data_IF_044647552709
#
_entry.id   IF_044647552709
#
_cell.length_a   1.000
_cell.length_b   1.000
_cell.length_c   1.000
_cell.angle_alpha   90.00
_cell.angle_beta   90.00
_cell.angle_gamma   90.00
#
_symmetry.space_group_name_H-M   'P 1'
#
loop_
_entity.id
_entity.type
_entity.pdbx_description
1 polymer ?
#
# COMPACT_ATOMS: atom_id res chain seq x y z
N UNK A 1 -15.22 -28.01 4.40
CA UNK A 1 -15.64 -26.67 5.23
C UNK A 1 -13.78 -26.72 5.49
N UNK A 2 -12.91 -26.17 4.71
CA UNK A 2 -11.55 -25.63 4.90
C UNK A 2 -11.53 -25.00 5.00
N UNK A 3 -11.24 -24.13 6.08
CA UNK A 3 -10.70 -22.62 6.19
C UNK A 3 -9.32 -22.40 5.64
N UNK A 4 -9.17 -21.51 4.83
CA UNK A 4 -8.18 -20.92 4.49
C UNK A 4 -6.91 -21.07 5.16
N UNK A 5 -5.78 -21.80 5.55
CA UNK A 5 -4.87 -21.38 6.24
C UNK A 5 -3.92 -20.58 6.31
N UNK A 6 -3.71 -19.28 6.53
CA UNK A 6 -2.39 -18.38 6.19
C UNK A 6 -1.75 -19.23 6.87
N UNK A 7 -0.11 -19.26 6.51
CA UNK A 7 1.13 -19.85 7.14
C UNK A 7 1.97 -18.75 7.23
N UNK A 8 3.28 -18.82 8.30
CA UNK A 8 3.42 -18.26 9.03
C UNK A 8 5.30 -18.33 8.94
N UNK A 9 6.23 -17.27 9.68
CA UNK A 9 7.17 -16.67 9.56
C UNK A 9 8.23 -16.41 10.64
N UNK A 10 9.89 -16.74 11.26
CA UNK A 10 10.35 -16.31 12.35
C UNK A 10 11.53 -15.46 11.90
N UNK A 11 11.97 -14.43 12.80
CA UNK A 11 12.43 -13.21 13.28
C UNK A 11 14.07 -13.84 12.88
N UNK A 12 14.75 -13.32 12.24
CA UNK A 12 16.38 -13.16 12.52
C UNK A 12 16.82 -12.05 12.04
N UNK A 13 17.45 -11.46 12.93
CA UNK A 13 18.37 -9.49 12.86
C UNK A 13 19.19 -9.36 11.18
N UNK A 14 18.37 -8.41 10.95
CA UNK A 14 18.77 -7.76 9.27
C UNK A 14 18.79 -6.53 9.76
N UNK A 15 20.00 -5.63 10.54
CA UNK A 15 21.28 -4.92 10.51
C UNK A 15 22.46 -5.13 10.48
N UNK A 16 23.03 -4.78 9.03
CA UNK A 16 23.22 -3.83 8.65
C UNK A 16 23.37 -3.20 7.24
N UNK A 17 22.71 -2.59 6.49
CA UNK A 17 22.84 -2.34 5.10
C UNK A 17 22.59 -1.32 5.20
N UNK A 18 22.24 0.07 5.98
CA UNK A 18 21.80 1.40 6.25
C UNK A 18 22.99 2.09 5.63
N UNK A 19 24.77 2.18 5.62
CA UNK A 19 25.91 2.60 5.46
C UNK A 19 26.23 3.00 3.71
N UNK A 20 25.49 2.38 2.88
CA UNK A 20 26.00 2.30 1.66
C UNK A 20 24.77 3.33 0.53
N UNK A 21 24.34 4.07 1.12
CA UNK A 21 23.37 5.13 0.05
C UNK A 21 24.12 6.28 -0.11
N UNK A 22 24.73 6.83 -1.09
CA UNK A 22 25.07 7.72 -1.51
C UNK A 22 24.05 8.94 -1.21
N UNK A 23 24.45 9.87 -0.70
CA UNK A 23 23.52 10.91 -0.41
C UNK A 23 23.20 11.77 -2.23
N UNK A 24 22.20 11.24 -2.63
CA UNK A 24 22.00 12.35 -3.70
C UNK A 24 20.57 13.22 -3.11
N UNK A 25 21.82 14.37 -2.48
CA UNK A 25 21.46 15.41 -1.98
C UNK A 25 20.61 16.36 -2.87
N UNK A 26 19.53 15.76 -3.28
CA UNK A 26 18.76 17.22 -4.40
C UNK A 26 18.55 18.51 -3.64
N UNK A 27 18.47 19.08 -4.07
CA UNK A 27 18.08 20.56 -3.41
C UNK A 27 16.66 20.33 -3.03
N UNK A 28 16.98 20.42 -1.78
CA UNK A 28 15.20 20.52 -1.10
C UNK A 28 14.93 22.14 -0.93
N UNK A 29 14.45 21.70 -2.63
CA UNK A 29 13.42 23.29 -2.44
C UNK A 29 12.32 23.85 -1.57
N UNK A 30 12.52 24.31 -1.03
CA UNK A 30 11.79 24.99 0.13
C UNK A 30 10.37 25.44 -0.74
N UNK A 31 9.56 24.88 -0.78
CA UNK A 31 7.80 25.30 -1.16
C UNK A 31 7.74 26.87 -0.83
N UNK A 32 8.13 28.00 -1.07
CA UNK A 32 7.60 29.35 -1.07
C UNK A 32 7.39 29.29 -1.95
N UNK A 33 6.29 29.05 -2.81
CA UNK A 33 5.64 29.12 -4.39
C UNK A 33 4.75 28.88 -4.30
N UNK A 34 3.82 30.45 -4.51
CA UNK A 34 2.26 29.88 -4.85
C UNK A 34 2.60 29.15 -6.01
N UNK A 35 1.04 28.15 -5.87
CA UNK A 35 1.10 26.88 -7.14
C UNK A 35 1.33 28.25 -8.48
N UNK A 36 2.24 27.40 -9.35
CA UNK A 36 2.86 27.76 -10.58
C UNK A 36 1.58 26.80 -11.58
N UNK A 37 0.08 27.37 -11.61
CA UNK A 37 -0.60 26.52 -12.41
C UNK A 37 0.15 26.11 -13.61
N UNK A 38 0.71 24.66 -13.76
CA UNK A 38 1.20 24.07 -14.82
C UNK A 38 0.40 24.05 -15.99
N UNK A 39 1.09 24.61 -16.97
CA UNK A 39 0.28 24.94 -18.11
C UNK A 39 0.23 23.26 -18.67
N UNK A 40 -1.43 22.81 -18.99
CA UNK A 40 -1.78 20.95 -19.38
C UNK A 40 -0.64 20.39 -20.77
N UNK A 41 0.25 21.39 -20.76
CA UNK A 41 1.25 20.44 -21.84
C UNK A 41 2.83 20.06 -20.56
N UNK A 42 2.69 19.85 -19.62
CA UNK A 42 3.96 19.62 -19.23
C UNK A 42 3.85 18.05 -19.10
N UNK A 43 4.85 17.66 -20.46
CA UNK A 43 4.79 16.12 -20.58
C UNK A 43 6.59 16.01 -19.83
N UNK A 44 5.89 14.60 -18.80
CA UNK A 44 6.96 14.29 -18.49
C UNK A 44 7.66 13.15 -19.15
N UNK A 45 9.27 13.71 -19.44
CA UNK A 45 10.34 12.82 -20.58
C UNK A 45 10.45 11.29 -19.48
N UNK A 46 10.78 10.22 -20.10
CA UNK A 46 10.90 9.02 -19.58
C UNK A 46 12.11 8.56 -18.40
N UNK A 47 12.31 9.71 -18.11
CA UNK A 47 13.97 10.12 -17.10
C UNK A 47 13.34 10.87 -15.99
N UNK A 48 12.29 11.68 -16.15
CA UNK A 48 11.83 12.70 -15.14
C UNK A 48 11.10 12.21 -13.79
N UNK A 49 11.13 12.61 -12.58
CA UNK A 49 10.89 12.84 -11.83
C UNK A 49 9.14 12.67 -11.40
N UNK A 50 8.62 11.49 -11.39
CA UNK A 50 6.81 12.20 -11.21
C UNK A 50 6.31 12.23 -9.54
N UNK A 51 6.18 13.51 -9.34
CA UNK A 51 5.26 13.26 -7.92
C UNK A 51 4.13 14.16 -8.11
N UNK A 52 3.61 13.43 -8.07
CA UNK A 52 1.75 13.38 -8.06
C UNK A 52 1.27 14.48 -7.14
N UNK A 53 2.06 14.75 -5.89
CA UNK A 53 1.18 15.42 -4.48
C UNK A 53 1.87 16.87 -4.84
N UNK A 54 2.66 17.49 -5.52
CA UNK A 54 2.65 18.60 -5.73
C UNK A 54 2.93 19.74 -6.62
N UNK A 55 1.87 19.13 -7.47
CA UNK A 55 1.98 19.76 -8.59
C UNK A 55 0.36 21.21 -8.26
N UNK A 56 -0.39 20.17 -7.55
CA UNK A 56 -2.42 20.65 -8.22
C UNK A 56 -2.79 20.75 -6.79
N UNK A 57 -2.03 21.58 -5.68
CA UNK A 57 -3.04 22.06 -4.55
C UNK A 57 -2.52 21.61 -3.33
N UNK A 58 -3.08 21.57 -2.14
CA UNK A 58 -2.28 21.35 -0.84
C UNK A 58 -2.98 19.26 -0.30
N UNK A 59 -3.71 18.70 -1.40
CA UNK A 59 -4.18 17.33 -1.39
C UNK A 59 -3.54 16.40 -1.41
N UNK A 60 -3.11 15.71 -0.74
CA UNK A 60 -2.09 14.28 -0.61
C UNK A 60 -2.60 13.08 -1.07
N UNK A 61 -2.10 12.42 -1.37
CA UNK A 61 -2.47 10.77 -1.73
C UNK A 61 -1.83 10.39 -0.46
N UNK A 62 -2.93 9.92 0.25
CA UNK A 62 -2.41 8.97 2.00
C UNK A 62 -1.61 7.91 1.12
N UNK A 63 -0.95 7.53 1.68
CA UNK A 63 -0.07 6.01 1.81
C UNK A 63 -1.55 5.14 2.08
N UNK A 64 -1.74 3.81 1.71
CA UNK A 64 -2.77 3.42 2.13
C UNK A 64 -2.26 2.33 3.02
N UNK A 65 -3.02 2.01 3.89
CA UNK A 65 -2.86 0.53 5.01
C UNK A 65 -2.77 -1.08 4.57
N UNK A 66 -4.36 -0.79 3.99
CA UNK A 66 -4.87 -2.69 3.66
C UNK A 66 -4.77 -2.60 2.23
N UNK A 67 -4.61 -1.46 1.24
CA UNK A 67 -4.91 -1.52 -0.32
C UNK A 67 -3.37 -1.76 -0.87
N UNK A 68 -3.61 -2.13 -1.78
CA UNK A 68 -2.01 -1.66 -2.47
C UNK A 68 -1.86 -0.21 -2.48
N UNK A 69 -1.27 0.44 -2.81
CA UNK A 69 0.23 1.35 -3.06
C UNK A 69 -0.14 1.89 -4.32
N UNK A 70 -0.96 3.03 -4.64
CA UNK A 70 -1.34 2.90 -6.70
C UNK A 70 -0.35 4.53 -6.51
N UNK A 71 0.28 5.16 -6.00
CA UNK A 71 0.82 6.52 -5.83
C UNK A 71 2.63 6.62 -6.64
N UNK A 72 2.45 7.16 -7.09
CA UNK A 72 3.80 7.63 -7.86
C UNK A 72 5.03 8.23 -6.90
N UNK A 73 5.84 7.66 -6.06
CA UNK A 73 6.97 7.85 -5.20
C UNK A 73 8.18 8.31 -5.74
N UNK A 74 8.88 9.25 -5.68
CA UNK A 74 10.32 9.36 -5.75
C UNK A 74 11.25 8.50 -4.61
N UNK A 75 10.60 8.42 -3.67
CA UNK A 75 11.62 7.64 -2.65
C UNK A 75 10.54 7.58 -1.36
N UNK A 76 10.61 6.35 -1.21
CA UNK A 76 10.07 5.95 0.02
C UNK A 76 10.92 4.54 0.38
N UNK A 77 10.35 4.31 2.22
CA UNK A 77 10.68 3.02 3.01
C UNK A 77 9.86 3.68 4.05
N UNK A 78 8.83 2.49 4.11
CA UNK A 78 7.98 2.07 4.92
C UNK A 78 7.87 1.13 6.06
N UNK A 79 7.40 1.15 7.05
CA UNK A 79 7.36 -0.38 8.06
C UNK A 79 5.86 -0.48 8.69
N UNK A 80 5.35 -1.20 8.46
CA UNK A 80 4.43 -1.77 8.86
C UNK A 80 4.12 -2.49 9.20
N UNK A 81 2.65 -2.54 10.50
CA UNK A 81 2.43 -3.78 11.51
C UNK A 81 0.98 -3.95 11.62
N UNK A 82 0.59 -5.05 10.66
CA UNK A 82 -1.04 -5.20 11.00
C UNK A 82 -1.01 -6.23 11.88
N UNK A 83 -2.06 -6.02 12.92
CA UNK A 83 -2.61 -7.02 14.13
C UNK A 83 -3.78 -7.48 13.91
N UNK A 84 -4.43 -8.51 13.52
CA UNK A 84 -5.65 -9.00 13.00
C UNK A 84 -6.17 -10.05 14.16
N UNK A 85 -7.33 -10.07 14.71
CA UNK A 85 -8.04 -11.10 15.85
C UNK A 85 -9.19 -11.77 15.12
N UNK A 86 -9.05 -13.21 15.50
CA UNK A 86 -10.19 -14.02 15.33
C UNK A 86 -10.37 -14.86 16.25
N UNK A 87 -11.32 -14.73 17.69
CA UNK A 87 -11.74 -15.51 18.22
C UNK A 87 -9.88 -15.07 19.13
N UNK A 88 -10.18 -16.46 19.76
CA UNK A 88 -8.27 -17.00 20.06
C UNK A 88 -6.70 -17.00 19.49
N UNK A 89 -8.04 -16.77 18.30
CA UNK A 89 -6.28 -16.60 17.09
C UNK A 89 -6.30 -15.55 16.66
N UNK A 90 -4.68 -14.99 16.50
CA UNK A 90 -4.28 -13.89 15.65
C UNK A 90 -2.95 -13.75 15.60
N UNK A 91 -3.23 -12.88 14.33
CA UNK A 91 -2.07 -12.82 13.14
C UNK A 91 -1.04 -11.49 13.59
N UNK A 92 0.14 -11.72 13.85
CA UNK A 92 0.87 -10.47 13.08
C UNK A 92 1.37 -10.38 12.07
N UNK A 93 1.57 -9.26 10.62
CA UNK A 93 1.97 -9.48 10.00
C UNK A 93 2.73 -7.89 10.22
N UNK A 94 4.36 -7.85 9.62
CA UNK A 94 5.18 -6.85 9.67
C UNK A 94 5.66 -6.93 8.00
N UNK A 95 5.80 -5.52 7.82
CA UNK A 95 5.87 -5.06 6.49
C UNK A 95 6.84 -4.17 6.25
N UNK A 96 8.17 -4.72 5.75
CA UNK A 96 9.30 -3.50 5.09
C UNK A 96 9.03 -3.10 3.95
N UNK A 97 8.73 -2.21 3.08
CA UNK A 97 9.04 -1.79 1.62
C UNK A 97 9.72 -0.76 1.82
N UNK A 98 10.45 -0.91 0.57
CA UNK A 98 11.49 0.18 -0.17
C UNK A 98 11.10 0.65 -1.58
N UNK A 99 10.56 2.06 -1.92
CA UNK A 99 9.95 2.40 -3.32
C UNK A 99 11.18 2.96 -3.72
N UNK A 100 11.05 3.33 -5.57
CA UNK A 100 12.04 4.32 -5.86
C UNK A 100 11.15 4.73 -7.18
N UNK A 101 11.80 5.99 -7.54
CA UNK A 101 11.16 6.41 -8.86
C UNK A 101 12.20 6.73 -9.78
N UNK A 102 12.15 6.15 -11.18
CA UNK A 102 12.70 6.20 -12.61
C UNK A 102 12.30 6.68 -13.67
N UNK A 103 12.33 8.03 -13.00
CA UNK A 103 11.45 9.16 -14.28
C UNK A 103 9.74 8.31 -14.16
N UNK A 104 9.02 7.93 -15.02
CA UNK A 104 7.64 7.27 -15.15
C UNK A 104 7.67 5.97 -14.72
N UNK A 105 8.48 5.06 -13.91
CA UNK A 105 8.35 4.15 -13.34
C UNK A 105 8.70 3.60 -12.02
N UNK A 106 8.09 3.90 -11.26
CA UNK A 106 8.32 3.46 -9.52
C UNK A 106 8.72 1.68 -9.39
N UNK A 107 9.70 1.38 -9.01
CA UNK A 107 9.73 0.39 -8.57
C UNK A 107 9.80 -0.12 -7.03
N UNK A 108 9.10 -1.64 -6.79
CA UNK A 108 8.99 -1.33 -4.84
C UNK A 108 9.77 -2.73 -4.92
N UNK A 109 10.06 -3.12 -3.39
CA UNK A 109 10.84 -4.46 -2.97
C UNK A 109 10.04 -4.38 -1.50
N UNK A 110 8.59 -5.10 -1.59
CA UNK A 110 7.71 -5.64 -0.02
C UNK A 110 8.42 -7.05 0.40
N UNK A 111 8.70 -6.99 2.07
CA UNK A 111 9.30 -8.05 2.13
C UNK A 111 8.69 -7.93 4.00
N UNK A 112 7.16 -9.20 3.41
CA UNK A 112 6.62 -9.32 4.63
C UNK A 112 6.63 -10.42 5.91
N UNK A 113 6.81 -10.56 6.62
CA UNK A 113 7.12 -11.18 7.80
C UNK A 113 5.73 -11.16 8.60
N UNK A 114 5.02 -12.75 8.69
CA UNK A 114 3.59 -13.08 9.09
C UNK A 114 4.44 -13.84 9.90
N UNK A 115 3.45 -13.72 11.63
CA UNK A 115 3.51 -14.32 12.67
C UNK A 115 1.55 -14.96 12.95
N UNK A 116 1.19 -15.99 13.19
CA UNK A 116 -0.10 -16.52 13.79
C UNK A 116 0.03 -17.80 14.96
N UNK A 117 -0.67 -17.19 15.47
CA UNK A 117 -1.08 -18.13 16.72
C UNK A 117 -2.48 -18.69 16.86
N UNK A 118 -2.40 -20.05 16.51
CA UNK A 118 -3.55 -20.87 15.94
C UNK A 118 -3.75 -21.71 16.83
N UNK A 119 -4.98 -22.37 17.56
CA UNK A 119 -5.16 -23.58 18.65
C UNK A 119 -4.17 -23.66 19.25
N UNK A 120 -3.04 -23.32 19.75
CA UNK A 120 -1.79 -23.30 20.71
C UNK A 120 -0.74 -23.54 19.82
N UNK A 121 -0.81 -23.79 18.79
CA UNK A 121 0.53 -23.38 17.68
C UNK A 121 0.59 -22.16 17.14
N UNK A 122 2.42 -22.09 17.67
CA UNK A 122 2.67 -21.12 16.56
C UNK A 122 3.42 -21.42 15.50
N UNK A 123 2.79 -20.60 14.36
CA UNK A 123 3.95 -20.99 13.08
C UNK A 123 4.32 -19.31 12.72
N UNK A 124 5.71 -18.78 12.09
CA UNK A 124 5.82 -17.60 11.82
C UNK A 124 7.19 -18.08 10.55
N UNK A 125 7.23 -17.07 9.73
CA UNK A 125 8.32 -16.97 8.41
C UNK A 125 8.12 -15.78 7.40
N UNK A 126 9.38 -15.40 6.54
CA UNK A 126 9.28 -14.93 5.77
C UNK A 126 7.71 -15.47 4.65
N UNK A 127 7.19 -14.31 4.45
CA UNK A 127 6.35 -14.77 3.01
C UNK A 127 6.86 -14.83 1.86
N UNK A 128 6.08 -14.18 0.36
CA UNK A 128 6.43 -13.83 -0.87
C UNK A 128 7.33 -12.94 -0.65
N UNK A 129 8.45 -12.90 -0.90
CA UNK A 129 8.97 -11.36 -1.21
C UNK A 129 8.36 -10.55 -2.68
N UNK A 130 7.62 -9.73 -2.70
CA UNK A 130 7.13 -8.81 -3.12
C UNK A 130 7.80 -7.90 -4.33
N UNK A 131 8.90 -8.20 -4.98
CA UNK A 131 9.17 -7.14 -6.45
C UNK A 131 8.16 -6.84 -7.02
N UNK A 132 7.95 -5.66 -7.30
CA UNK A 132 6.56 -4.42 -7.99
C UNK A 132 7.44 -3.52 -9.06
N UNK A 133 6.63 -3.48 -9.89
CA UNK A 133 6.81 -1.80 -10.73
C UNK A 133 5.44 -1.30 -11.37
N UNK A 134 5.27 -0.02 -11.13
CA UNK A 134 3.89 0.77 -11.38
C UNK A 134 4.35 1.82 -12.38
N UNK A 135 3.77 2.18 -13.12
CA UNK A 135 3.27 3.26 -14.43
C UNK A 135 2.76 3.47 -14.42
N UNK A 136 2.31 5.36 -14.77
CA UNK A 136 1.50 6.05 -14.87
C UNK A 136 0.70 5.95 -16.60
N UNK A 137 -0.02 5.50 -17.16
CA UNK A 137 -0.26 5.88 -18.70
C UNK A 137 -1.36 6.88 -18.96
N UNK A 138 -1.96 7.75 -18.40
CA UNK A 138 -2.63 8.43 -18.82
C UNK A 138 -3.08 9.47 -17.66
N UNK A 139 -2.20 11.33 -17.32
CA UNK A 139 -3.53 12.05 -16.49
C UNK A 139 -3.61 13.16 -16.77
N UNK A 140 -4.47 13.28 -16.91
CA UNK A 140 -5.87 14.31 -16.74
C UNK A 140 -5.72 15.42 -15.69
N UNK A 141 -6.07 17.01 -15.79
CA UNK A 141 -5.69 18.16 -14.92
C UNK A 141 -6.59 18.85 -15.82
N UNK A 142 -8.12 19.38 -14.70
CA UNK A 142 -8.84 20.58 -15.26
C UNK A 142 -7.46 21.64 -15.23
N UNK A 143 -8.03 22.99 -16.28
CA UNK A 143 -7.32 24.52 -16.20
C UNK A 143 -7.00 24.96 -14.21
N UNK A 144 -8.61 24.65 -14.05
CA UNK A 144 -7.89 25.25 -12.57
C UNK A 144 -7.89 24.64 -11.41
N UNK A 145 -7.54 23.22 -11.90
CA UNK A 145 -6.57 22.15 -10.84
C UNK A 145 -7.62 21.93 -9.92
N UNK A 146 -8.95 21.79 -10.23
CA UNK A 146 -9.70 21.00 -9.28
C UNK A 146 -10.11 19.49 -9.27
N UNK A 147 -9.96 18.89 -10.81
CA UNK A 147 -9.65 17.50 -10.66
C UNK A 147 -8.20 17.10 -11.49
N UNK A 148 -7.54 16.42 -10.49
CA UNK A 148 -6.43 15.89 -11.07
C UNK A 148 -6.43 14.17 -10.52
N UNK A 149 -6.52 13.50 -12.26
CA UNK A 149 -6.78 12.19 -11.87
C UNK A 149 -5.89 11.67 -12.76
N UNK A 150 -4.71 10.51 -12.45
CA UNK A 150 -3.68 9.56 -13.10
C UNK A 150 -4.58 7.98 -12.85
N UNK A 151 -4.41 7.39 -13.97
CA UNK A 151 -4.70 6.13 -14.44
C UNK A 151 -3.55 5.65 -14.89
N UNK A 152 -3.11 4.62 -13.99
CA UNK A 152 -1.79 3.52 -14.61
C UNK A 152 -1.81 1.95 -14.43
N UNK A 153 -1.01 1.69 -14.59
CA UNK A 153 -0.49 -0.14 -14.34
C UNK A 153 0.26 -0.33 -13.61
N UNK A 154 0.36 -1.69 -12.67
CA UNK A 154 1.35 -2.11 -11.83
C UNK A 154 1.25 -3.59 -12.29
N UNK A 155 2.50 -4.67 -12.15
CA UNK A 155 2.79 -5.56 -12.12
C UNK A 155 3.41 -5.84 -10.62
N UNK A 156 3.35 -7.00 -10.02
CA UNK A 156 3.88 -7.52 -8.83
C UNK A 156 4.13 -8.78 -9.01
N UNK A 157 5.13 -9.42 -8.36
CA UNK A 157 5.30 -10.41 -8.11
C UNK A 157 5.91 -11.24 -7.09
N UNK A 158 5.01 -12.02 -6.18
CA UNK A 158 5.33 -12.85 -5.03
C UNK A 158 6.05 -13.81 -5.23
N UNK A 159 7.34 -13.92 -4.42
CA UNK A 159 8.40 -14.58 -4.80
C UNK A 159 8.43 -15.78 -3.63
N UNK A 160 8.53 -17.02 -3.52
CA UNK A 160 8.34 -17.74 -2.23
C UNK A 160 9.73 -17.98 -1.81
N UNK A 161 9.41 -17.61 -0.61
CA UNK A 161 10.62 -18.21 0.61
C UNK A 161 11.02 -19.56 0.81
N UNK A 162 9.85 -20.47 0.29
CA UNK A 162 9.68 -21.70 0.57
C UNK A 162 9.54 -21.67 2.33
N UNK A 163 9.41 -20.72 2.68
CA UNK A 163 8.99 -20.87 4.50
C UNK A 163 7.47 -21.49 4.58
N UNK A 164 7.10 -21.72 5.74
CA UNK A 164 5.97 -22.38 6.27
C UNK A 164 4.54 -21.74 5.22
N UNK A 165 5.13 -20.41 5.46
CA UNK A 165 3.83 -19.63 4.63
C UNK A 165 3.71 -19.37 2.96
N UNK A 166 5.28 -19.46 2.86
CA UNK A 166 5.49 -18.79 1.57
C UNK A 166 5.72 -19.88 0.57
N UNK A 167 4.76 -20.47 -0.53
CA UNK A 167 5.11 -21.80 -1.34
C UNK A 167 4.82 -21.43 -2.98
N UNK A 168 3.67 -20.21 -3.18
CA UNK A 168 3.69 -20.33 -4.20
C UNK A 168 4.19 -19.03 -4.60
N UNK A 169 4.14 -19.32 -6.21
CA UNK A 169 4.60 -17.75 -7.15
C UNK A 169 3.54 -17.17 -7.25
N UNK A 170 3.27 -15.82 -7.05
CA UNK A 170 2.11 -15.32 -6.95
C UNK A 170 2.87 -13.93 -8.22
N UNK A 171 1.83 -13.90 -9.06
CA UNK A 171 1.68 -12.79 -10.23
C UNK A 171 0.42 -11.90 -10.18
N UNK A 172 0.25 -10.64 -10.21
CA UNK A 172 -0.45 -9.84 -9.80
C UNK A 172 -0.79 -8.27 -10.99
N UNK A 173 -1.15 -8.25 -12.13
CA UNK A 173 -1.01 -7.42 -12.97
C UNK A 173 -2.33 -6.93 -12.47
N UNK A 174 -1.96 -5.43 -12.35
CA UNK A 174 -3.00 -4.65 -11.56
C UNK A 174 -3.03 -3.19 -12.44
N UNK A 175 -4.17 -2.49 -12.37
CA UNK A 175 -4.32 -1.15 -12.99
C UNK A 175 -5.00 -0.76 -11.72
N UNK A 176 -4.89 0.84 -11.66
CA UNK A 176 -5.05 2.05 -10.68
C UNK A 176 -5.42 3.09 -11.34
N UNK A 177 -6.21 4.01 -10.70
CA UNK A 177 -6.73 5.76 -10.84
C UNK A 177 -6.41 5.96 -9.51
N UNK A 178 -5.78 7.55 -9.30
CA UNK A 178 -5.98 8.33 -8.83
C UNK A 178 -6.36 9.31 -8.57
N UNK A 179 -7.37 10.02 -8.12
CA UNK A 179 -8.31 11.06 -8.22
C UNK A 179 -7.75 11.91 -6.66
N UNK A 180 -7.69 13.51 -7.80
CA UNK A 180 -7.50 14.52 -6.41
C UNK A 180 -8.95 14.99 -6.81
N UNK A 181 -9.89 15.61 -6.01
CA UNK A 181 -10.59 16.79 -5.88
C UNK A 181 -10.84 18.27 -5.13
N UNK A 182 -10.03 19.24 -6.17
CA UNK A 182 -9.50 20.29 -4.91
C UNK A 182 -8.43 20.04 -3.94
N UNK A 183 -8.31 20.64 -2.89
CA UNK A 183 -7.02 21.12 -2.07
C UNK A 183 -7.15 19.64 -1.10
N UNK A 184 -8.35 18.52 -0.82
CA UNK A 184 -8.70 18.18 0.18
C UNK A 184 -8.79 16.59 0.35
N UNK A 185 -9.37 16.34 -1.11
CA UNK A 185 -10.32 15.55 -1.00
C UNK A 185 -9.64 14.34 -2.38
N UNK A 186 -9.22 12.92 -1.99
CA UNK A 186 -8.41 11.98 -2.82
C UNK A 186 -9.31 10.73 -2.87
N UNK A 187 -9.00 10.18 -3.57
CA UNK A 187 -9.66 9.15 -3.78
C UNK A 187 -8.73 7.99 -5.00
N UNK A 188 -8.15 6.82 -4.24
CA UNK A 188 -7.36 6.04 -4.67
C UNK A 188 -7.90 4.80 -5.51
N UNK A 189 -7.90 3.98 -6.34
CA UNK A 189 -8.42 2.55 -6.81
C UNK A 189 -7.60 2.31 -7.45
N UNK A 190 -7.67 0.61 -6.82
CA UNK A 190 -6.74 -0.58 -7.56
C UNK A 190 -7.34 -1.50 -7.81
N UNK A 191 -7.10 -2.38 -9.04
CA UNK A 191 -7.86 -3.68 -9.58
C UNK A 191 -6.67 -4.75 -10.06
N UNK A 192 -6.81 -5.51 -9.31
CA UNK A 192 -5.45 -6.56 -9.75
C UNK A 192 -6.61 -8.31 -9.74
N UNK A 193 -5.45 -8.88 -10.43
CA UNK A 193 -5.97 -10.38 -10.71
C UNK A 193 -4.73 -11.16 -10.62
N UNK A 194 -4.80 -11.99 -9.02
CA UNK A 194 -3.86 -12.65 -8.78
C UNK A 194 -4.34 -14.01 -9.25
N UNK A 195 -2.68 -14.24 -9.72
CA UNK A 195 -2.52 -16.01 -10.46
C UNK A 195 -1.62 -16.79 -9.81
N UNK A 196 -1.87 -17.62 -8.93
CA UNK A 196 -0.84 -18.31 -8.11
C UNK A 196 -0.42 -19.50 -8.84
N UNK A 197 0.94 -19.84 -9.31
CA UNK A 197 1.90 -20.62 -9.22
C UNK A 197 2.65 -21.19 -8.58
N UNK A 198 2.61 -22.83 -8.38
CA UNK A 198 3.40 -23.91 -7.51
C UNK A 198 3.04 -24.78 -7.37
N UNK A 199 3.94 -25.56 -6.56
CA UNK A 199 3.43 -26.90 -6.67
C UNK A 199 2.01 -27.26 -5.73
N UNK A 200 1.03 -28.06 -6.05
CA UNK A 200 -0.25 -28.67 -5.95
C UNK A 200 0.27 -29.49 -4.28
N UNK A 201 0.29 -29.39 -3.22
CA UNK A 201 0.38 -29.92 -1.72
C UNK A 201 -1.01 -30.71 -2.00
N UNK A 202 -0.19 -31.92 -1.39
CA UNK A 202 -1.06 -33.22 -1.05
C UNK A 202 -2.36 -32.84 -0.25
N UNK A 203 -3.98 -32.70 -1.11
CA UNK A 203 -5.14 -32.14 -0.75
C UNK A 203 -5.35 -30.85 -0.39
N UNK A 204 -4.56 -29.96 -0.95
CA UNK A 204 -5.05 -28.53 -1.37
C UNK A 204 -5.52 -28.41 -2.67
N UNK A 205 -6.79 -28.13 -3.10
CA UNK A 205 -7.12 -27.56 -4.34
C UNK A 205 -6.44 -26.44 -4.90
N UNK A 206 -5.72 -26.60 -6.00
CA UNK A 206 -4.87 -26.18 -6.67
C UNK A 206 -4.86 -24.34 -6.93
N UNK A 207 -3.89 -23.04 -6.49
CA UNK A 207 -4.22 -22.08 -6.21
C UNK A 207 -5.25 -21.64 -6.79
N UNK A 208 -5.70 -20.99 -6.44
CA UNK A 208 -7.13 -20.09 -6.39
C UNK A 208 -6.55 -18.52 -7.51
N UNK A 209 -7.24 -18.63 -8.88
CA UNK A 209 -7.46 -17.51 -8.91
C UNK A 209 -8.32 -16.70 -8.39
N UNK A 210 -7.79 -15.01 -8.32
CA UNK A 210 -8.20 -13.72 -7.53
C UNK A 210 -8.28 -12.68 -8.01
N UNK A 211 -9.86 -12.13 -8.09
CA UNK A 211 -9.76 -10.78 -8.21
C UNK A 211 -9.88 -10.08 -7.61
N UNK A 212 -8.89 -9.35 -7.23
CA UNK A 212 -8.44 -8.20 -6.05
C UNK A 212 -8.89 -6.86 -6.67
N UNK A 213 -9.66 -5.59 -5.20
CA UNK A 213 -9.94 -4.46 -5.54
C UNK A 213 -9.77 -3.78 -4.64
N UNK A 214 -9.46 -2.37 -4.44
CA UNK A 214 -9.56 -1.57 -3.16
C UNK A 214 -9.49 -0.33 -3.67
N UNK A 215 -10.21 0.78 -2.39
CA UNK A 215 -10.22 2.18 -2.57
C UNK A 215 -10.22 2.72 -1.45
N UNK A 216 -9.57 3.93 -1.43
CA UNK A 216 -8.99 4.52 -0.73
C UNK A 216 -9.25 6.09 -0.49
N UNK A 217 -10.08 6.39 0.46
CA UNK A 217 -10.32 7.63 0.55
C UNK A 217 -10.05 8.60 1.26
N UNK A 218 -9.10 9.62 1.35
CA UNK A 218 -8.16 10.85 1.75
C UNK A 218 -9.28 12.05 1.90
N UNK A 219 -9.27 12.68 2.97
CA UNK A 219 -9.40 13.94 3.43
C UNK A 219 -7.86 14.78 4.10
N UNK A 220 -7.81 15.52 3.53
CA UNK A 220 -6.47 16.15 3.38
C UNK A 220 -6.86 17.33 4.34
N UNK A 221 -6.14 17.52 5.93
CA UNK A 221 -6.35 18.73 6.49
C UNK A 221 -5.18 19.33 7.13
N UNK A 222 -5.00 20.28 6.02
CA UNK A 222 -3.33 21.49 6.03
C UNK A 222 -3.24 21.62 7.88
N UNK A 223 -2.36 22.04 8.46
CA UNK A 223 -2.07 22.32 9.28
C UNK A 223 -2.33 23.93 9.94
N UNK A 224 -2.78 24.78 8.96
CA UNK A 224 -3.58 26.11 9.06
C UNK A 224 -5.24 25.26 9.65
N UNK A 225 -5.55 24.31 9.48
CA UNK A 225 -6.49 24.00 9.78
C UNK A 225 -6.91 23.51 10.90
N UNK A 226 -5.96 22.34 11.17
CA UNK A 226 -5.75 21.87 12.62
C UNK A 226 -4.52 22.07 12.91
N UNK A 227 -4.27 22.65 13.86
CA UNK A 227 -2.94 22.68 14.74
C UNK A 227 -2.97 21.76 15.39
N UNK A 228 -2.05 20.81 15.04
CA UNK A 228 -1.23 19.46 15.78
C UNK A 228 0.23 20.18 15.82
N UNK A 229 0.64 20.54 16.71
CA UNK A 229 2.52 20.22 17.21
C UNK A 229 3.28 19.28 16.27
N UNK A 230 4.12 19.54 15.39
CA UNK A 230 4.89 18.68 14.58
C UNK A 230 4.19 17.87 13.47
N UNK A 231 2.87 18.31 12.95
CA UNK A 231 2.56 17.70 12.44
C UNK A 231 1.95 18.96 10.99
N UNK A 232 2.02 18.27 9.70
CA UNK A 232 1.97 19.48 8.87
C UNK A 232 0.29 19.26 7.92
N UNK A 233 0.05 17.69 7.88
CA UNK A 233 -1.10 17.96 7.28
C UNK A 233 -1.81 16.25 8.06
N UNK A 234 -2.65 16.12 8.55
CA UNK A 234 -3.99 15.71 8.99
C UNK A 234 -4.61 14.85 7.91
N UNK A 235 -4.83 12.99 7.96
CA UNK A 235 -5.02 12.70 6.86
C UNK A 235 -6.12 11.65 7.05
N UNK A 236 -7.32 11.85 7.77
CA UNK A 236 -8.17 10.57 7.77
C UNK A 236 -8.72 10.00 6.94
N UNK A 237 -8.23 8.51 6.60
CA UNK A 237 -8.52 7.34 5.51
C UNK A 237 -9.43 6.53 5.77
N UNK A 238 -10.55 6.60 4.81
CA UNK A 238 -11.20 4.96 4.61
C UNK A 238 -10.79 4.27 3.83
N UNK A 239 -10.50 2.82 4.15
CA UNK A 239 -10.39 2.05 2.69
C UNK A 239 -11.11 0.94 2.74
N UNK A 240 -11.24 0.38 2.07
CA UNK A 240 -12.17 -0.73 1.06
C UNK A 240 -11.13 -1.93 0.59
N UNK A 241 -10.89 -2.87 0.60
CA UNK A 241 -10.33 -3.86 0.12
C UNK A 241 -10.99 -5.16 0.16
N UNK A 242 -10.86 -5.60 -1.52
CA UNK A 242 -11.41 -6.91 -1.46
C UNK A 242 -11.07 -8.12 -2.02
N UNK A 243 -11.63 -9.12 -1.68
CA UNK A 243 -10.53 -10.39 -2.31
C UNK A 243 -11.94 -11.38 -3.31
N UNK A 244 -12.10 -11.87 -4.55
CA UNK A 244 -12.95 -12.49 -5.02
C UNK A 244 -12.55 -13.77 -5.75
N UNK A 245 -12.85 -14.65 -5.10
CA UNK A 245 -12.45 -16.22 -5.62
C UNK A 245 -13.15 -16.36 -7.24
N UNK A 246 -12.20 -16.46 -7.70
CA UNK A 246 -12.65 -16.91 -9.53
C UNK A 246 -13.09 -18.49 -9.64
N UNK A 247 -12.15 -19.28 -9.46
CA UNK A 247 -12.32 -20.70 -9.59
C UNK A 247 -13.07 -22.07 -9.00
N UNK A 248 -13.75 -21.17 -8.23
CA UNK A 248 -14.19 -21.98 -6.65
C UNK A 248 -15.56 -22.60 -6.95
N UNK A 249 -16.07 -22.80 -8.40
CA UNK A 249 -17.48 -23.65 -8.88
C UNK A 249 -18.47 -22.54 -8.18
N UNK A 250 -19.17 -23.36 -7.68
CA UNK A 250 -20.52 -22.75 -7.57
C UNK A 250 -20.66 -21.43 -6.08
N UNK A 251 -19.62 -21.69 -5.58
CA UNK A 251 -19.27 -21.11 -3.85
C UNK A 251 -17.80 -19.93 -4.12
N UNK A 252 -18.62 -18.63 -5.44
CA UNK A 252 -17.61 -17.45 -5.16
C UNK A 252 -17.84 -16.28 -3.70
N UNK A 253 -16.38 -16.72 -3.48
CA UNK A 253 -16.09 -16.09 -2.18
C UNK A 253 -15.52 -14.64 -2.54
N UNK A 254 -16.92 -13.89 -1.28
CA UNK A 254 -16.18 -11.78 -1.84
C UNK A 254 -15.75 -11.57 -0.91
N UNK A 255 -14.93 -11.66 -0.16
CA UNK A 255 -14.29 -11.19 1.16
C UNK A 255 -14.04 -9.53 1.22
N UNK A 256 -14.73 -8.62 2.03
CA UNK A 256 -14.41 -7.19 2.38
C UNK A 256 -13.81 -6.80 3.09
N UNK A 257 -12.75 -6.22 3.83
CA UNK A 257 -12.13 -5.80 4.64
C UNK A 257 -12.24 -4.12 4.59
N UNK A 258 -12.88 -3.26 5.66
CA UNK A 258 -13.06 -2.00 5.81
C UNK A 258 -11.68 -1.53 6.76
N UNK A 259 -11.42 -0.45 6.48
CA UNK A 259 -10.72 0.07 7.68
C UNK A 259 -10.48 1.68 7.89
N UNK A 260 -10.45 2.09 8.52
CA UNK A 260 -10.67 3.63 8.99
C UNK A 260 -9.79 3.98 10.43
N UNK A 261 -8.80 4.57 9.59
CA UNK A 261 -7.72 5.03 9.72
C UNK A 261 -7.21 6.35 9.85
N UNK A 262 -6.02 7.44 10.57
CA UNK A 262 -5.46 8.12 10.11
C UNK A 262 -4.24 8.23 10.17
N UNK A 263 -3.44 9.10 9.28
CA UNK A 263 -2.50 9.34 8.69
C UNK A 263 -2.22 10.76 9.17
N UNK A 264 -0.60 11.07 9.76
CA UNK A 264 -0.05 12.14 10.50
C UNK A 264 1.06 12.56 9.24
N UNK A 265 1.41 13.64 8.29
CA UNK A 265 2.62 13.50 7.92
C UNK A 265 2.57 14.77 8.76
N UNK A 266 4.98 14.63 9.00
CA UNK A 266 4.99 15.32 9.94
C UNK A 266 5.48 16.28 9.45
N UNK A 267 6.37 17.67 10.41
CA UNK A 267 7.39 18.18 9.90
C UNK A 267 8.78 17.54 9.26
N UNK A 268 9.41 17.98 8.45
CA UNK A 268 10.72 17.52 7.50
C UNK A 268 11.35 17.14 9.13
N UNK A 269 12.25 16.00 8.47
CA UNK A 269 13.68 16.25 9.22
C UNK A 269 14.64 16.32 8.42
N UNK A 270 15.36 17.41 7.57
CA UNK A 270 16.07 17.41 6.44
C UNK A 270 15.40 17.21 5.26
N UNK A 271 16.43 15.91 4.55
CA UNK A 271 15.17 15.41 3.54
C UNK A 271 14.34 14.45 3.07
N UNK A 272 14.52 14.32 4.85
CA UNK A 272 12.97 12.93 5.27
C UNK A 272 11.78 13.89 5.51
N UNK A 273 10.48 13.38 5.06
CA UNK A 273 9.56 13.84 5.59
C UNK A 273 8.85 12.32 6.36
N UNK A 274 8.73 12.02 7.72
CA UNK A 274 8.20 11.16 8.51
C UNK A 274 6.82 11.04 8.18
N UNK A 275 6.05 10.37 8.01
CA UNK A 275 4.57 9.89 7.92
C UNK A 275 4.00 8.74 9.12
N UNK A 276 3.17 9.03 10.03
CA UNK A 276 2.84 8.00 11.07
C UNK A 276 1.26 7.86 10.73
N UNK A 277 0.71 6.37 10.69
CA UNK A 277 -0.45 6.08 10.30
C UNK A 277 -0.69 5.28 11.61
N UNK A 278 -2.31 5.41 11.67
CA UNK A 278 -2.69 3.91 12.97
C UNK A 278 -4.22 4.13 12.00
N UNK A 279 -4.57 2.79 12.05
CA UNK A 279 -5.64 2.04 11.13
C UNK A 279 -6.98 1.04 12.14
N UNK A 280 -7.90 1.29 12.28
CA UNK A 280 -9.19 0.33 12.73
C UNK A 280 -9.52 -0.92 11.53
N UNK A 281 -8.87 -1.99 11.68
CA UNK A 281 -9.74 -3.07 10.38
C UNK A 281 -11.22 -3.44 11.02
N UNK A 282 -11.46 -4.38 9.97
CA UNK A 282 -13.04 -4.63 10.55
C UNK A 282 -13.93 -5.14 9.04
N UNK A 283 -14.26 -6.71 9.26
CA UNK A 283 -14.96 -7.18 8.31
C UNK A 283 -16.47 -6.38 7.92
N UNK A 284 -16.50 -6.43 6.37
CA UNK A 284 -17.90 -5.65 5.92
C UNK A 284 -18.53 -7.14 5.19
N UNK A 285 -18.61 -7.89 5.01
CA UNK A 285 -18.66 -9.00 4.56
C UNK A 285 -18.75 -10.16 5.74
N UNK A 286 -19.95 -10.99 5.64
CA UNK A 286 -20.19 -11.99 6.50
C UNK A 286 -18.37 -13.21 6.25
N UNK A 287 -18.02 -13.45 4.56
CA UNK A 287 -16.93 -13.97 4.38
C UNK A 287 -15.67 -13.38 4.96
N UNK A 288 -15.32 -12.00 5.01
CA UNK A 288 -14.40 -11.47 5.84
C UNK A 288 -14.85 -11.65 7.21
N UNK A 289 -15.67 -11.86 8.13
CA UNK A 289 -15.89 -12.38 9.04
C UNK A 289 -15.51 -13.43 9.79
N UNK A 290 -15.41 -14.12 9.06
CA UNK A 290 -15.15 -15.63 8.87
C UNK A 290 -13.50 -16.10 9.28
N UNK A 291 -12.87 -14.97 8.74
CA UNK A 291 -11.40 -14.61 8.75
C UNK A 291 -10.95 -14.04 9.81
N UNK A 292 -11.62 -12.83 9.90
CA UNK A 292 -11.48 -11.89 10.88
C UNK A 292 -12.19 -10.67 11.74
N UNK A 293 -12.25 -10.65 12.50
CA UNK A 293 -13.19 -10.25 13.75
C UNK A 293 -12.73 -8.86 13.86
N UNK A 294 -11.68 -8.28 14.01
CA UNK A 294 -11.00 -6.54 13.77
C UNK A 294 -9.44 -7.23 14.00
N UNK A 295 -8.83 -6.07 13.76
CA UNK A 295 -7.34 -5.88 13.26
C UNK A 295 -7.00 -4.06 13.80
N UNK A 296 -5.94 -4.31 14.03
CA UNK A 296 -5.41 -2.71 14.09
C UNK A 296 -3.80 -2.49 13.32
N UNK A 297 -3.88 -1.57 12.82
CA UNK A 297 -3.03 -1.27 11.61
C UNK A 297 -2.30 -0.30 11.92
N UNK A 298 -0.73 -0.26 12.27
CA UNK A 298 -0.08 1.40 12.41
C UNK A 298 1.27 0.96 11.13
N UNK A 299 1.74 2.08 11.01
CA UNK A 299 2.32 2.36 9.87
C UNK A 299 3.31 3.14 10.14
N UNK A 300 4.91 3.43 9.36
CA UNK A 300 5.69 4.39 9.57
C UNK A 300 6.10 4.66 8.32
N UNK A 301 6.45 5.42 7.78
CA UNK A 301 6.43 6.12 6.63
C UNK A 301 8.02 6.99 6.72
N UNK A 302 8.97 6.98 5.54
CA UNK A 302 9.94 7.91 5.40
C UNK A 302 10.04 8.35 3.71
N UNK A 303 9.55 9.36 3.57
CA UNK A 303 10.15 9.73 2.12
C UNK A 303 11.16 10.21 2.21
N UNK A 304 11.79 10.75 0.97
CA UNK A 304 13.24 10.81 0.82
C UNK A 304 13.38 11.60 -0.83
#
# INVERSE_FOLDING_TARGET
MGGMKLHKAIFASLFPLLSALPALAGDGAQITGSPTVATADTRYGPFDLFDHRSDYGEGVFPEPFLVDDSDLEQGEFRLDWLHTRDGDQHTDLFTGEIEHGFGLVTLELEVPVERDDFAGKRVSGFDNINPGIRAPLYQYVTPDGFINTTFGTALEVGVPTNSAVSRNTEVVPKVFNDLALGDHFTLQSIFGYSMLYGPKGDGEEGGLNTFEYGFVLGWTIPHKEMAIPYVQQTIPVFELQGYKELDNGAASFNSVLGNAAVRFNMNSIGALQPRLGIGFVFPMTNAAREEEHWGIYTSLVFEF
#
